data_IF_095282885866
#
_entry.id   IF_095282885866
#
_cell.length_a   1.000
_cell.length_b   1.000
_cell.length_c   1.000
_cell.angle_alpha   90.00
_cell.angle_beta   90.00
_cell.angle_gamma   90.00
#
_symmetry.space_group_name_H-M   'P 1'
#
loop_
_entity.id
_entity.type
_entity.pdbx_description
1 polymer ?
#
# COMPACT_ATOMS: atom_id res chain seq x y z
N UNK A 1 -18.80 -2.16 -6.01
CA UNK A 1 -18.58 -1.26 -7.40
C UNK A 1 -19.73 -1.29 -8.37
N UNK A 2 -20.97 -2.26 -8.07
CA UNK A 2 -22.35 -2.77 -8.21
C UNK A 2 -23.45 -1.51 -8.19
N UNK A 3 -22.83 -0.31 -8.06
CA UNK A 3 -23.32 0.66 -8.26
C UNK A 3 -22.93 2.09 -8.16
N UNK A 4 -21.78 2.27 -9.44
CA UNK A 4 -20.71 3.38 -9.65
C UNK A 4 -20.29 4.36 -8.72
N UNK A 5 -20.28 3.25 -7.25
CA UNK A 5 -19.57 4.23 -6.12
C UNK A 5 -18.26 4.49 -6.47
N UNK A 6 -17.58 5.53 -5.65
CA UNK A 6 -16.03 6.10 -5.13
C UNK A 6 -15.97 5.16 -4.48
N UNK A 7 -14.94 4.57 -4.75
CA UNK A 7 -14.24 3.35 -3.35
C UNK A 7 -12.77 4.04 -3.04
N UNK A 8 -12.87 4.63 -1.82
CA UNK A 8 -11.47 5.08 -1.18
C UNK A 8 -10.73 3.18 -0.78
N UNK A 9 -9.82 3.13 -1.12
CA UNK A 9 -9.58 1.63 -0.98
C UNK A 9 -8.21 1.97 0.00
N UNK A 10 -8.12 1.45 1.11
CA UNK A 10 -6.68 1.44 2.14
C UNK A 10 -6.59 0.58 2.25
N UNK A 11 -7.33 -0.83 2.13
CA UNK A 11 -6.88 -2.17 1.52
C UNK A 11 -6.31 -2.89 0.23
N UNK A 12 -4.88 -2.95 0.36
CA UNK A 12 -3.77 -3.21 -0.52
C UNK A 12 -4.13 -4.72 -0.90
N UNK A 13 -4.48 -5.72 0.11
CA UNK A 13 -4.78 -7.08 -0.18
C UNK A 13 -6.35 -7.55 -1.23
N UNK A 14 -6.89 -6.69 -1.62
CA UNK A 14 -8.19 -7.18 -2.20
C UNK A 14 -7.51 -6.20 -3.79
N UNK A 15 -6.56 -5.94 -3.86
CA UNK A 15 -5.88 -5.26 -5.15
C UNK A 15 -5.28 -6.32 -5.31
N UNK A 16 -3.93 -6.99 -4.55
CA UNK A 16 -3.30 -8.19 -4.63
C UNK A 16 -3.92 -9.55 -5.06
N UNK A 17 -5.32 -9.91 -4.46
CA UNK A 17 -5.65 -10.99 -4.67
C UNK A 17 -6.88 -11.15 -5.35
N UNK A 18 -7.53 -9.93 -5.72
CA UNK A 18 -8.66 -9.43 -7.15
C UNK A 18 -8.24 -8.43 -7.61
N UNK A 19 -7.59 -8.01 -8.40
CA UNK A 19 -7.21 -6.75 -8.78
C UNK A 19 -7.71 -7.39 -10.65
N UNK A 20 -7.76 -8.36 -11.27
CA UNK A 20 -8.66 -9.01 -12.11
C UNK A 20 -9.99 -8.76 -12.29
N UNK A 21 -10.78 -9.00 -11.56
CA UNK A 21 -12.23 -9.01 -10.39
C UNK A 21 -12.61 -7.62 -10.73
N UNK A 22 -11.46 -6.89 -9.97
CA UNK A 22 -11.56 -5.04 -9.70
C UNK A 22 -11.63 -4.67 -11.14
N UNK A 23 -10.79 -4.79 -11.98
CA UNK A 23 -10.08 -4.40 -12.96
C UNK A 23 -11.75 -4.51 -14.47
N UNK A 24 -12.67 -5.65 -14.15
CA UNK A 24 -13.25 -6.12 -15.08
C UNK A 24 -14.40 -5.26 -14.31
N UNK A 25 -14.69 -5.24 -13.12
CA UNK A 25 -16.06 -4.60 -12.66
C UNK A 25 -15.85 -3.08 -12.82
N UNK A 26 -14.45 -2.35 -12.97
CA UNK A 26 -14.43 -0.92 -13.47
C UNK A 26 -14.45 -0.57 -14.84
N UNK A 27 -14.12 -1.86 -15.33
CA UNK A 27 -14.63 -1.39 -16.95
C UNK A 27 -16.07 -1.51 -17.14
N UNK A 28 -16.77 -2.31 -16.33
CA UNK A 28 -18.62 -2.53 -16.31
C UNK A 28 -19.29 -1.17 -16.16
N UNK A 29 -18.10 -0.89 -14.97
CA UNK A 29 -19.70 0.46 -14.30
C UNK A 29 -18.62 1.47 -13.93
N UNK A 30 -19.02 2.83 -14.05
CA UNK A 30 -18.72 4.35 -14.02
C UNK A 30 -18.20 4.59 -12.69
N UNK A 31 -18.10 3.68 -11.67
CA UNK A 31 -17.74 3.35 -10.93
C UNK A 31 -16.22 4.27 -10.34
N UNK A 32 -15.16 4.50 -9.19
CA UNK A 32 -13.73 4.96 -9.16
C UNK A 32 -13.41 4.52 -8.11
N UNK A 33 -11.92 3.77 -8.37
CA UNK A 33 -11.18 3.59 -7.21
C UNK A 33 -10.25 4.48 -6.76
N UNK A 34 -10.11 5.23 -5.62
CA UNK A 34 -9.66 5.38 -4.97
C UNK A 34 -8.23 5.45 -4.05
N UNK A 35 -7.25 5.43 -4.13
CA UNK A 35 -6.18 5.02 -3.38
C UNK A 35 -5.94 5.77 -1.80
N UNK A 36 -6.16 5.08 -0.61
CA UNK A 36 -5.41 5.37 0.32
C UNK A 36 -4.34 5.09 0.75
N UNK A 37 -3.24 4.34 0.37
CA UNK A 37 -2.24 3.79 1.06
C UNK A 37 -1.01 4.91 0.46
N UNK A 38 -0.26 5.09 0.94
CA UNK A 38 0.78 6.48 1.23
C UNK A 38 1.31 6.48 -0.33
N UNK A 39 1.63 5.57 -0.91
CA UNK A 39 2.43 5.42 -1.73
C UNK A 39 1.50 5.41 -3.46
N UNK A 40 0.97 4.34 -3.49
CA UNK A 40 -0.50 4.78 -4.55
C UNK A 40 -1.17 5.77 -4.19
N UNK A 41 -1.37 6.79 -3.38
CA UNK A 41 -2.12 7.88 -3.29
C UNK A 41 -0.81 8.69 -3.62
N UNK A 42 0.54 9.20 -3.05
CA UNK A 42 1.16 9.91 -3.62
C UNK A 42 1.09 10.15 -4.83
N UNK A 43 1.47 8.65 -5.74
CA UNK A 43 1.87 8.85 -7.28
C UNK A 43 0.80 9.17 -8.06
N UNK A 44 -0.78 8.83 -7.53
CA UNK A 44 -1.89 9.21 -7.78
C UNK A 44 -1.72 11.02 -7.95
N UNK A 45 -1.30 11.69 -6.69
CA UNK A 45 -1.75 12.56 -6.85
C UNK A 45 -0.55 13.62 -7.41
N UNK A 46 0.38 13.33 -7.83
CA UNK A 46 1.40 13.43 -8.81
C UNK A 46 0.95 13.41 -10.40
N UNK A 47 0.56 12.32 -10.35
CA UNK A 47 0.16 11.90 -12.04
C UNK A 47 -0.97 12.67 -11.65
N UNK A 48 -2.15 13.58 -11.66
CA UNK A 48 -3.30 14.18 -11.46
C UNK A 48 -2.92 15.58 -11.81
N UNK A 49 -1.72 15.86 -11.46
CA UNK A 49 -1.12 17.52 -12.38
C UNK A 49 -0.63 17.15 -13.17
N UNK A 50 -0.01 16.21 -14.31
CA UNK A 50 0.39 16.02 -15.21
C UNK A 50 0.13 15.09 -16.17
N UNK A 51 -0.19 15.70 -17.62
CA UNK A 51 -0.42 14.54 -18.76
C UNK A 51 0.97 13.88 -19.33
N UNK A 52 2.25 13.71 -18.51
CA UNK A 52 3.28 13.14 -18.57
C UNK A 52 3.45 11.84 -18.36
N UNK A 53 3.70 10.42 -19.53
CA UNK A 53 3.67 9.07 -18.45
C UNK A 53 5.06 9.45 -17.95
N UNK A 54 5.14 9.01 -16.78
CA UNK A 54 6.18 8.66 -16.03
C UNK A 54 7.12 7.89 -16.91
N UNK A 55 8.51 8.09 -16.66
CA UNK A 55 9.26 6.67 -17.01
C UNK A 55 9.75 6.27 -16.02
N UNK A 56 9.99 6.49 -14.61
CA UNK A 56 9.83 5.48 -13.76
C UNK A 56 9.16 5.82 -12.41
N UNK A 57 9.01 5.11 -11.69
CA UNK A 57 8.18 5.14 -10.47
C UNK A 57 9.02 4.72 -9.25
N UNK A 58 9.22 5.36 -8.59
CA UNK A 58 9.75 5.04 -7.09
C UNK A 58 9.10 5.14 -5.96
N UNK A 59 9.46 3.77 -5.52
CA UNK A 59 8.40 3.57 -4.52
C UNK A 59 8.95 3.37 -3.32
N UNK A 60 8.56 3.97 -2.14
CA UNK A 60 9.52 4.27 -0.62
C UNK A 60 9.25 3.27 0.22
N UNK A 61 10.14 3.23 1.06
CA UNK A 61 9.85 2.29 2.32
C UNK A 61 10.54 2.97 3.54
N UNK A 62 9.89 2.94 4.66
CA UNK A 62 10.89 3.30 6.13
C UNK A 62 11.73 2.78 6.68
N UNK A 63 11.85 0.99 6.19
CA UNK A 63 12.24 0.05 6.13
C UNK A 63 12.61 -0.66 7.82
N UNK A 64 11.26 -0.67 8.44
CA UNK A 64 10.77 -1.06 9.38
C UNK A 64 11.68 -0.84 10.76
N UNK A 65 11.14 -1.21 11.80
CA UNK A 65 11.97 -1.69 12.96
C UNK A 65 13.27 -1.89 12.95
N UNK A 66 13.43 -2.54 11.85
CA UNK A 66 15.30 -3.37 11.98
C UNK A 66 16.21 -3.29 11.12
N UNK A 67 15.50 -1.75 10.33
CA UNK A 67 16.47 -1.37 9.54
C UNK A 67 17.93 -0.97 10.15
N UNK A 68 18.90 -2.10 9.58
CA UNK A 68 20.34 -1.69 10.32
C UNK A 68 20.45 -2.93 11.05
N UNK A 69 19.88 -3.54 11.59
CA UNK A 69 20.35 -4.97 12.37
C UNK A 69 21.13 -5.89 11.43
N UNK A 70 21.95 -6.69 12.17
CA UNK A 70 22.61 -7.55 11.41
C UNK A 70 21.69 -8.66 11.16
N UNK A 71 22.28 -9.28 9.97
CA UNK A 71 21.51 -10.15 9.48
C UNK A 71 21.11 -11.53 10.70
N UNK A 72 22.19 -12.00 11.36
CA UNK A 72 22.11 -13.26 12.48
C UNK A 72 21.20 -12.34 13.85
N UNK A 73 20.59 -11.32 14.14
CA UNK A 73 19.92 -10.74 14.62
C UNK A 73 18.45 -10.87 14.05
N UNK A 74 18.12 -11.31 12.92
CA UNK A 74 16.63 -11.43 12.94
C UNK A 74 16.46 -12.99 13.03
N UNK A 75 17.04 -13.59 12.94
CA UNK A 75 16.74 -15.14 14.19
C UNK A 75 16.31 -15.33 15.23
N UNK A 76 16.41 -14.47 16.33
CA UNK A 76 15.73 -13.65 17.12
C UNK A 76 14.63 -12.71 17.80
N UNK A 77 14.03 -11.80 16.48
CA UNK A 77 13.23 -11.00 16.69
C UNK A 77 11.84 -11.72 16.94
N UNK A 78 11.07 -11.27 17.48
CA UNK A 78 9.34 -11.64 18.14
C UNK A 78 8.47 -10.59 17.69
N UNK A 79 7.05 -11.03 17.65
CA UNK A 79 6.72 -10.54 16.87
C UNK A 79 6.44 -9.19 17.90
N UNK A 80 6.49 -9.04 19.27
CA UNK A 80 6.88 -7.77 20.05
C UNK A 80 7.64 -6.82 19.54
N UNK A 81 8.34 -7.29 18.95
CA UNK A 81 9.68 -6.44 18.54
C UNK A 81 9.24 -5.72 17.18
N UNK A 82 8.71 -6.21 16.74
CA UNK A 82 7.96 -5.73 15.28
C UNK A 82 6.76 -4.99 15.37
N UNK A 83 5.87 -5.12 16.25
CA UNK A 83 5.08 -4.14 16.58
C UNK A 83 5.54 -2.39 17.19
N UNK A 84 7.18 -2.78 17.26
CA UNK A 84 7.60 -1.43 17.81
C UNK A 84 8.27 -0.65 16.59
N UNK A 85 7.21 -0.40 15.67
CA UNK A 85 7.99 0.48 14.50
C UNK A 85 8.09 2.16 15.05
N UNK A 86 9.38 2.30 14.48
CA UNK A 86 9.73 3.63 14.94
C UNK A 86 8.95 5.06 14.61
N UNK A 87 8.24 4.52 13.39
CA UNK A 87 7.76 6.33 13.10
C UNK A 87 6.36 5.98 12.72
N UNK A 88 5.35 4.97 13.20
CA UNK A 88 3.93 4.44 13.22
C UNK A 88 3.11 3.93 14.26
N UNK A 89 2.87 4.83 14.34
CA UNK A 89 1.36 3.35 15.23
C UNK A 89 0.15 2.73 14.12
N UNK A 90 0.43 1.20 14.08
CA UNK A 90 -0.60 0.90 13.05
C UNK A 90 -0.92 -0.53 13.27
N UNK A 91 -2.03 -1.13 12.99
CA UNK A 91 -2.40 -2.33 12.88
C UNK A 91 -1.43 -3.51 12.66
N UNK A 92 -1.51 -4.46 13.76
CA UNK A 92 -0.30 -5.18 14.03
C UNK A 92 -0.07 -6.19 12.54
N UNK A 93 -1.15 -6.39 12.06
CA UNK A 93 -0.88 -7.46 10.56
C UNK A 93 0.07 -6.18 9.52
N UNK A 94 0.05 -5.04 9.77
CA UNK A 94 0.77 -4.56 8.71
C UNK A 94 2.14 -3.86 9.71
N UNK A 95 2.08 -3.53 10.66
CA UNK A 95 2.96 -3.29 11.87
C UNK A 95 4.42 -4.48 11.53
N UNK A 96 3.90 -5.70 11.50
CA UNK A 96 4.78 -7.36 10.81
C UNK A 96 5.16 -7.22 9.40
N UNK A 97 4.28 -6.55 8.54
CA UNK A 97 4.79 -6.47 6.95
C UNK A 97 5.63 -5.61 6.57
N UNK A 98 6.00 -4.05 8.05
CA UNK A 98 6.77 -3.40 7.61
C UNK A 98 8.09 -2.80 7.35
#
# INVERSE_FOLDING_TARGET
MEESKVIALANKESILCGAELIIEKLKMYSGKLIPLDSEPASVKGILSQTNKKPKKIIITASGGPFRGHKFNMLKHITPNDALNHPTWKMGKKISIDS
#
